data_IF_884729672017
#
_entry.id   IF_884729672017
#
_cell.length_a   1.000
_cell.length_b   1.000
_cell.length_c   1.000
_cell.angle_alpha   90.00
_cell.angle_beta   90.00
_cell.angle_gamma   90.00
#
_symmetry.space_group_name_H-M   'P 1'
#
loop_
_entity.id
_entity.type
_entity.pdbx_description
1 polymer ?
#
# COMPACT_ATOMS: atom_id res chain seq x y z
N UNK A 1 -1.25 -17.04 24.62
CA UNK A 1 -2.02 -17.16 23.95
C UNK A 1 -3.58 -15.87 24.17
N UNK A 2 -3.37 -15.23 23.09
CA UNK A 2 -4.42 -13.95 23.37
C UNK A 2 -6.26 -14.46 23.84
N UNK A 3 -6.02 -15.84 24.42
CA UNK A 3 -7.43 -16.10 24.58
C UNK A 3 -8.48 -16.25 23.66
N UNK A 4 -7.90 -16.65 22.76
CA UNK A 4 -8.87 -16.46 21.13
C UNK A 4 -9.22 -17.99 20.83
N UNK A 5 -10.69 -18.46 20.40
CA UNK A 5 -10.88 -19.34 20.08
C UNK A 5 -10.50 -19.62 18.52
N UNK A 6 -9.90 -21.11 18.74
CA UNK A 6 -9.04 -21.37 17.16
C UNK A 6 -9.76 -22.82 16.46
N UNK A 7 -9.86 -22.56 15.43
CA UNK A 7 -10.66 -23.92 14.81
C UNK A 7 -9.02 -25.20 14.96
N UNK A 8 -8.93 -26.42 15.10
CA UNK A 8 -8.08 -27.28 15.35
C UNK A 8 -7.82 -27.68 13.93
N UNK A 9 -8.62 -27.74 12.68
CA UNK A 9 -8.33 -27.84 11.34
C UNK A 9 -7.94 -26.41 10.64
N UNK A 10 -6.98 -27.16 9.93
CA UNK A 10 -6.33 -25.79 8.50
C UNK A 10 -7.66 -24.92 8.18
N UNK A 11 -6.83 -24.25 7.10
CA UNK A 11 -8.00 -23.94 6.29
C UNK A 11 -8.73 -24.61 4.74
N UNK A 12 -8.04 -25.38 4.71
CA UNK A 12 -8.30 -26.14 3.56
C UNK A 12 -9.45 -27.22 3.84
N UNK A 13 -8.96 -28.06 5.12
CA UNK A 13 -9.77 -28.91 5.45
C UNK A 13 -11.15 -28.30 5.49
N UNK A 14 -11.38 -27.18 6.44
CA UNK A 14 -12.41 -26.49 6.67
C UNK A 14 -13.37 -26.60 5.28
N UNK A 15 -12.77 -25.94 4.53
CA UNK A 15 -13.82 -25.62 2.91
C UNK A 15 -13.52 -27.28 2.54
N UNK A 16 -12.97 -27.81 2.14
CA UNK A 16 -13.26 -29.58 1.75
C UNK A 16 -14.08 -29.72 2.26
N UNK A 17 -14.56 -29.65 4.00
CA UNK A 17 -15.73 -30.37 4.58
C UNK A 17 -16.98 -28.92 4.85
N UNK A 18 -16.78 -27.93 3.57
CA UNK A 18 -17.91 -27.00 3.19
C UNK A 18 -17.92 -26.40 4.00
N UNK A 19 -17.33 -25.56 5.00
CA UNK A 19 -17.36 -24.54 5.98
C UNK A 19 -16.92 -23.61 4.52
N UNK A 20 -18.14 -22.46 5.36
CA UNK A 20 -17.66 -21.12 4.97
C UNK A 20 -16.33 -20.25 5.15
N UNK A 21 -15.32 -19.90 4.70
CA UNK A 21 -14.05 -19.45 5.12
C UNK A 21 -14.00 -18.08 4.73
N UNK A 22 -13.77 -17.04 5.38
CA UNK A 22 -13.92 -15.58 5.38
C UNK A 22 -12.46 -14.32 5.88
N UNK A 23 -11.94 -14.40 5.03
CA UNK A 23 -10.33 -13.95 5.48
C UNK A 23 -10.42 -12.59 5.98
N UNK A 24 -10.58 -11.93 7.06
CA UNK A 24 -10.64 -10.27 7.62
C UNK A 24 -9.00 -10.24 7.70
N UNK A 25 -8.86 -9.06 6.43
CA UNK A 25 -7.34 -8.55 6.93
C UNK A 25 -7.37 -7.07 7.25
N UNK A 26 -6.05 -7.19 7.79
CA UNK A 26 -6.16 -5.47 8.30
C UNK A 26 -5.03 -5.17 7.48
N UNK A 27 -5.20 -3.80 6.20
CA UNK A 27 -4.62 -3.33 6.09
C UNK A 27 -4.65 -1.86 5.99
N UNK A 28 -3.40 -0.91 6.42
CA UNK A 28 -3.03 -0.24 6.62
C UNK A 28 -3.44 0.93 5.92
N UNK A 29 -3.42 1.49 4.31
CA UNK A 29 -3.82 1.83 4.07
C UNK A 29 -5.13 2.43 3.85
N UNK A 30 -5.76 1.23 3.93
CA UNK A 30 -7.86 1.85 4.42
C UNK A 30 -7.94 2.61 5.29
N UNK A 31 -7.04 2.49 6.43
CA UNK A 31 -6.51 3.07 8.03
C UNK A 31 -6.08 4.51 7.51
N UNK A 32 -5.29 5.28 6.82
CA UNK A 32 -4.76 5.66 6.58
C UNK A 32 -5.80 6.90 5.65
N UNK A 33 -6.38 6.10 4.72
CA UNK A 33 -7.52 6.54 4.26
C UNK A 33 -8.75 7.43 4.92
N UNK A 34 -9.03 6.40 5.74
CA UNK A 34 -10.34 6.83 6.62
C UNK A 34 -9.70 8.08 7.60
N UNK A 35 -8.55 7.81 8.46
CA UNK A 35 -7.90 8.73 9.27
C UNK A 35 -7.70 10.35 8.76
N UNK A 36 -7.64 10.37 7.79
CA UNK A 36 -7.17 11.24 6.83
C UNK A 36 -8.30 12.01 6.62
N UNK A 37 -9.40 11.09 6.18
CA UNK A 37 -10.75 12.06 5.83
C UNK A 37 -11.51 12.63 6.96
N UNK A 38 -11.44 11.71 8.39
CA UNK A 38 -11.69 12.84 9.46
C UNK A 38 -11.10 13.47 9.95
N UNK A 39 -9.43 13.55 9.90
CA UNK A 39 -8.77 14.67 10.19
C UNK A 39 -8.78 15.89 9.10
N UNK A 40 -9.07 15.79 8.22
CA UNK A 40 -9.70 17.00 7.28
C UNK A 40 -10.38 17.39 7.92
N UNK A 41 -11.88 16.68 7.73
CA UNK A 41 -12.64 17.24 8.62
C UNK A 41 -12.68 17.91 10.19
N UNK A 42 -11.94 17.55 11.12
CA UNK A 42 -11.87 17.94 12.20
C UNK A 42 -10.71 19.61 11.85
N UNK A 43 -10.13 19.33 11.48
CA UNK A 43 -9.03 20.52 11.14
C UNK A 43 -9.36 21.43 10.33
N UNK A 44 -9.78 21.27 8.88
CA UNK A 44 -10.41 22.34 8.48
C UNK A 44 -12.12 22.51 7.94
N UNK A 45 -13.12 21.86 8.41
CA UNK A 45 -14.22 21.51 8.31
C UNK A 45 -14.97 21.43 7.06
N UNK A 46 -13.68 20.48 6.19
CA UNK A 46 -14.07 19.79 4.94
C UNK A 46 -14.70 18.94 4.90
N UNK A 47 -15.36 18.21 4.39
CA UNK A 47 -15.74 16.97 4.01
C UNK A 47 -15.36 16.60 2.31
N UNK A 48 -14.81 15.21 2.61
CA UNK A 48 -14.17 15.06 1.09
C UNK A 48 -14.39 13.62 1.74
N UNK A 49 -15.27 13.57 -0.09
CA UNK A 49 -16.13 12.36 -1.00
C UNK A 49 -14.74 11.43 -1.23
N UNK A 50 -14.36 10.64 -0.30
CA UNK A 50 -13.17 9.58 -1.00
C UNK A 50 -13.48 8.54 -1.73
N UNK A 51 -14.75 8.35 -1.94
CA UNK A 51 -15.32 7.07 -2.68
C UNK A 51 -15.87 7.71 -4.82
N UNK A 52 -15.82 8.66 -4.52
CA UNK A 52 -15.61 9.41 -5.92
C UNK A 52 -14.63 9.51 -6.25
N UNK A 53 -14.08 7.76 -6.83
CA UNK A 53 -13.23 7.68 -7.58
C UNK A 53 -12.87 7.97 -9.04
N UNK A 54 -13.48 8.38 -9.64
CA UNK A 54 -13.25 9.38 -10.96
C UNK A 54 -12.46 10.24 -10.93
N UNK A 55 -12.84 10.88 -9.90
CA UNK A 55 -12.58 11.95 -9.56
C UNK A 55 -10.98 11.76 -8.85
N UNK A 56 -10.98 11.19 -8.30
CA UNK A 56 -9.45 10.59 -7.44
C UNK A 56 -8.75 10.14 -8.63
N UNK A 57 -8.89 9.33 -9.75
CA UNK A 57 -8.23 9.07 -11.10
C UNK A 57 -8.05 10.14 -11.71
N UNK A 58 -8.55 10.87 -12.14
CA UNK A 58 -8.83 12.13 -13.11
C UNK A 58 -7.79 13.38 -12.51
N UNK A 59 -7.49 13.23 -11.18
CA UNK A 59 -6.55 14.82 -10.40
C UNK A 59 -5.33 14.37 -11.62
N UNK A 60 -5.42 15.59 -11.95
CA UNK A 60 -3.77 16.30 -12.61
C UNK A 60 -3.18 16.24 -11.50
N UNK A 61 -2.74 17.23 -10.45
CA UNK A 61 -1.85 16.93 -9.48
C UNK A 61 -1.65 15.77 -8.37
N UNK A 62 -2.47 14.79 -9.01
CA UNK A 62 -2.38 13.41 -8.27
C UNK A 62 -1.32 12.44 -9.33
N UNK A 63 -2.16 12.82 -10.70
CA UNK A 63 -1.51 11.65 -11.83
C UNK A 63 0.24 12.93 -11.75
N UNK A 64 0.47 13.68 -11.53
CA UNK A 64 2.05 14.38 -11.69
C UNK A 64 2.65 14.03 -10.55
N UNK A 65 2.08 13.49 -9.11
CA UNK A 65 2.68 13.07 -7.60
C UNK A 65 3.28 11.58 -8.13
N UNK A 66 2.23 10.67 -8.92
CA UNK A 66 2.09 9.55 -9.63
C UNK A 66 3.60 9.50 -10.92
N UNK A 67 3.78 10.35 -11.31
CA UNK A 67 4.67 10.53 -12.27
C UNK A 67 5.96 11.21 -11.95
N UNK A 68 5.91 11.40 -10.82
CA UNK A 68 7.36 11.45 -10.08
C UNK A 68 7.72 11.07 -9.07
N UNK A 69 6.88 9.85 -8.44
CA UNK A 69 7.20 8.83 -7.68
C UNK A 69 6.98 9.62 -6.06
N UNK A 70 6.35 10.80 -6.62
CA UNK A 70 6.22 11.39 -4.92
C UNK A 70 5.20 10.78 -4.23
N UNK A 71 5.15 9.02 -3.51
CA UNK A 71 4.19 8.52 -3.25
C UNK A 71 4.65 8.20 -1.75
N UNK A 72 4.98 8.80 -1.53
CA UNK A 72 5.33 8.16 0.17
C UNK A 72 4.36 8.24 1.04
N UNK A 73 3.67 7.28 2.02
CA UNK A 73 2.67 6.94 2.77
C UNK A 73 1.11 6.39 1.85
N UNK A 74 1.60 6.13 0.38
CA UNK A 74 0.57 5.84 -0.56
C UNK A 74 1.03 4.11 -0.82
N UNK A 75 -0.99 3.76 -0.47
CA UNK A 75 -0.73 2.20 -0.40
C UNK A 75 0.15 2.03 -1.40
N UNK A 76 0.30 0.48 -1.82
CA UNK A 76 1.22 -0.12 -3.10
C UNK A 76 2.01 0.61 -3.78
N UNK A 77 2.12 1.49 -3.72
CA UNK A 77 3.14 2.30 -4.71
C UNK A 77 4.08 3.13 -4.26
N UNK A 78 5.06 3.13 -2.66
CA UNK A 78 5.98 3.54 -1.83
C UNK A 78 7.08 3.06 -2.34
N UNK A 79 7.10 1.44 -2.25
CA UNK A 79 8.46 1.30 -2.30
C UNK A 79 9.57 2.00 -3.44
N UNK A 80 10.47 1.51 -3.17
CA UNK A 80 12.21 2.08 -3.84
C UNK A 80 12.09 1.68 -5.41
N UNK A 81 11.49 0.73 -5.51
CA UNK A 81 11.81 -0.13 -6.77
C UNK A 81 10.27 0.50 -7.60
N UNK A 82 9.16 0.58 -6.79
CA UNK A 82 7.92 0.96 -7.66
C UNK A 82 8.07 2.31 -7.77
N UNK A 83 8.51 3.45 -7.16
CA UNK A 83 8.77 4.59 -7.23
C UNK A 83 9.68 5.22 -8.59
N UNK A 84 10.90 4.31 -8.62
CA UNK A 84 11.69 3.90 -9.53
C UNK A 84 10.86 3.29 -10.62
N UNK A 85 9.80 2.65 -11.23
CA UNK A 85 9.42 2.27 -12.12
C UNK A 85 8.39 3.46 -12.43
N UNK A 86 7.66 3.87 -11.63
CA UNK A 86 6.56 5.35 -12.38
C UNK A 86 7.26 5.96 -12.36
N UNK A 87 8.38 6.46 -12.28
CA UNK A 87 9.34 7.35 -12.93
C UNK A 87 9.66 6.95 -14.52
N UNK A 88 10.46 5.55 -14.62
CA UNK A 88 10.94 5.65 -15.62
C UNK A 88 9.91 5.30 -17.12
N UNK A 89 8.39 5.06 -16.84
CA UNK A 89 7.12 5.13 -17.32
C UNK A 89 6.13 6.23 -17.39
N UNK A 90 6.55 7.47 -17.20
CA UNK A 90 6.22 8.64 -17.03
C UNK A 90 4.62 8.43 -16.24
N UNK A 91 4.32 7.44 -15.69
CA UNK A 91 3.32 6.66 -15.27
C UNK A 91 2.33 7.79 -14.56
N UNK A 92 0.80 8.18 -15.19
CA UNK A 92 0.01 9.27 -14.93
C UNK A 92 -0.88 9.03 -15.36
N UNK A 93 -1.47 7.96 -15.63
CA UNK A 93 -3.09 7.30 -15.43
C UNK A 93 -3.06 6.18 -14.69
N UNK A 94 -4.34 5.72 -14.33
CA UNK A 94 -4.98 4.47 -13.61
C UNK A 94 -4.83 3.64 -14.29
N UNK A 95 -4.48 2.54 -16.02
CA UNK A 95 -4.17 1.85 -16.46
C UNK A 95 -3.12 1.48 -16.50
N UNK A 96 -2.00 2.43 -16.51
CA UNK A 96 -0.40 2.47 -16.31
C UNK A 96 -0.20 1.96 -15.24
N UNK A 97 -0.90 2.32 -14.26
CA UNK A 97 -0.53 2.20 -12.80
C UNK A 97 -0.81 0.62 -12.46
N UNK A 98 -1.82 0.70 -12.60
CA UNK A 98 -2.59 -1.57 -12.83
C UNK A 98 -1.37 -2.17 -13.35
N UNK A 99 -1.30 -1.93 -14.89
CA UNK A 99 -0.08 -2.75 -15.60
C UNK A 99 1.53 -2.32 -14.49
N UNK A 100 2.15 -1.06 -13.83
CA UNK A 100 3.26 -1.07 -13.43
C UNK A 100 3.32 -2.03 -12.13
N UNK A 101 2.03 -2.01 -11.36
CA UNK A 101 2.14 -2.89 -9.70
C UNK A 101 1.94 -4.46 -10.65
N UNK A 102 1.97 -4.62 -11.88
CA UNK A 102 1.88 -6.64 -12.27
C UNK A 102 3.01 -6.51 -12.98
N UNK A 103 3.65 -5.59 -13.42
CA UNK A 103 4.98 -5.60 -14.28
C UNK A 103 6.37 -5.66 -13.25
N UNK A 104 6.12 -5.12 -12.30
CA UNK A 104 7.89 -4.69 -11.29
C UNK A 104 7.81 -5.59 -10.38
N UNK A 105 7.52 -7.45 -10.84
CA UNK A 105 7.60 -8.34 -10.06
C UNK A 105 9.24 -9.64 -10.19
N UNK A 106 9.68 -9.84 -9.21
CA UNK A 106 10.97 -10.61 -10.05
C UNK A 106 11.17 -11.51 -10.99
N UNK A 107 10.18 -12.19 -11.59
CA UNK A 107 9.81 -13.22 -12.52
C UNK A 107 9.84 -12.05 -13.92
N UNK A 108 8.76 -11.48 -14.17
CA UNK A 108 8.44 -9.82 -14.83
C UNK A 108 9.94 -9.33 -15.25
N UNK A 109 10.78 -9.05 -14.32
CA UNK A 109 12.06 -8.64 -14.57
C UNK A 109 12.91 -9.22 -15.21
N UNK A 110 12.85 -10.74 -14.63
CA UNK A 110 14.12 -11.62 -15.30
C UNK A 110 13.69 -12.34 -16.41
N UNK A 111 12.87 -11.87 -17.03
CA UNK A 111 12.38 -12.47 -18.22
C UNK A 111 12.76 -11.07 -19.41
N UNK A 112 12.64 -9.87 -18.51
CA UNK A 112 13.15 -8.69 -19.33
C UNK A 112 11.58 -8.01 -20.17
N UNK A 113 10.73 -8.63 -19.70
CA UNK A 113 8.90 -8.02 -20.23
C UNK A 113 9.04 -7.09 -19.50
N UNK A 114 9.20 -6.68 -18.26
CA UNK A 114 9.70 -5.46 -17.70
C UNK A 114 9.89 -4.30 -18.32
N UNK A 115 11.27 -4.92 -19.03
CA UNK A 115 12.23 -3.77 -19.75
C UNK A 115 11.22 -3.54 -21.09
N UNK A 116 11.11 -4.66 -21.99
CA UNK A 116 10.58 -4.03 -22.88
C UNK A 116 8.75 -3.64 -22.91
N UNK A 117 8.04 -3.76 -21.72
CA UNK A 117 7.09 -3.24 -21.19
C UNK A 117 7.52 -1.39 -21.07
N UNK A 118 8.41 -1.28 -20.40
CA UNK A 118 8.62 0.20 -20.30
C UNK A 118 9.05 0.92 -21.92
N UNK A 119 9.88 0.06 -22.55
CA UNK A 119 10.20 0.50 -23.98
C UNK A 119 9.44 0.99 -24.84
N UNK A 120 8.03 0.02 -24.85
CA UNK A 120 7.13 0.36 -25.33
C UNK A 120 5.82 1.06 -25.10
N UNK A 121 5.51 1.36 -24.08
CA UNK A 121 5.05 2.11 -23.15
C UNK A 121 5.45 3.54 -23.96
N UNK A 122 7.17 4.07 -23.47
CA UNK A 122 7.51 5.35 -23.68
C UNK A 122 7.68 5.72 -25.12
N UNK A 123 8.11 4.46 -26.10
CA UNK A 123 7.82 4.41 -27.48
C UNK A 123 6.79 3.94 -28.19
N UNK A 124 5.75 4.25 -28.47
CA UNK A 124 4.24 3.00 -28.65
C UNK A 124 4.51 3.00 -30.27
N UNK A 125 5.07 3.97 -31.08
CA UNK A 125 5.48 3.55 -32.94
C UNK A 125 6.50 3.03 -33.07
N UNK A 126 7.50 2.42 -31.55
CA UNK A 126 8.77 1.77 -31.86
C UNK A 126 8.94 0.72 -31.46
N UNK A 127 7.45 0.03 -32.05
CA UNK A 127 7.88 -1.58 -31.97
C UNK A 127 6.53 -1.79 -33.23
N UNK A 128 6.86 -3.29 -33.16
CA UNK A 128 5.82 -4.35 -33.83
C UNK A 128 5.29 -5.71 -33.24
N UNK A 129 3.88 -5.54 -33.41
CA UNK A 129 3.25 -6.59 -32.66
C UNK A 129 3.42 -8.26 -33.51
N UNK A 130 3.85 -9.05 -32.69
CA UNK A 130 4.79 -10.44 -32.91
C UNK A 130 3.62 -11.06 -33.68
N UNK A 131 2.36 -10.66 -33.74
CA UNK A 131 1.11 -11.27 -34.67
C UNK A 131 0.09 -10.69 -34.34
N UNK A 132 -1.15 -10.24 -35.22
CA UNK A 132 -2.60 -9.69 -35.27
C UNK A 132 -3.16 -9.88 -33.83
N UNK A 133 -3.30 -11.25 -33.42
CA UNK A 133 -3.80 -11.69 -32.03
C UNK A 133 -3.05 -10.52 -30.54
N UNK A 134 -2.09 -10.18 -30.77
CA UNK A 134 -1.51 -9.67 -29.94
C UNK A 134 -1.46 -8.48 -29.73
N UNK A 135 -1.95 -7.85 -30.73
CA UNK A 135 -2.42 -6.24 -31.37
C UNK A 135 -4.01 -6.39 -30.68
N UNK A 136 -4.70 -7.43 -31.19
CA UNK A 136 -6.02 -7.16 -30.60
C UNK A 136 -6.13 -7.54 -28.89
N UNK A 137 -5.83 -8.60 -28.30
CA UNK A 137 -5.99 -8.96 -26.96
C UNK A 137 -5.27 -8.23 -26.12
N UNK A 138 -3.80 -7.53 -26.64
CA UNK A 138 -2.84 -7.24 -25.47
C UNK A 138 -2.47 -5.36 -26.12
N UNK A 139 -3.35 -5.16 -26.57
CA UNK A 139 -3.12 -4.10 -27.22
C UNK A 139 -2.75 -2.53 -26.18
N UNK A 140 -3.37 -2.73 -24.68
CA UNK A 140 -3.45 -2.05 -23.63
C UNK A 140 -2.48 -2.23 -22.79
N UNK A 141 -1.40 -3.18 -23.02
CA UNK A 141 0.05 -3.55 -22.87
C UNK A 141 0.84 -3.41 -23.61
N UNK A 142 0.90 -2.94 -24.96
CA UNK A 142 1.69 -2.63 -25.94
C UNK A 142 2.27 -4.32 -26.24
N UNK A 143 0.96 -5.69 -26.67
CA UNK A 143 1.75 -6.45 -26.57
C UNK A 143 2.57 -7.30 -26.13
N UNK A 144 2.77 -7.24 -24.90
CA UNK A 144 3.60 -7.72 -23.79
C UNK A 144 2.48 -8.01 -22.66
N UNK A 145 2.65 -9.40 -22.48
CA UNK A 145 1.98 -10.07 -21.24
C UNK A 145 2.15 -9.26 -19.90
N UNK A 146 1.16 -8.84 -19.23
CA UNK A 146 1.48 -8.85 -18.11
C UNK A 146 0.71 -8.75 -17.27
N UNK A 147 -0.58 -9.55 -17.16
CA UNK A 147 -1.30 -10.51 -16.18
C UNK A 147 -1.69 -11.90 -16.55
N UNK A 148 -2.40 -12.40 -15.38
CA UNK A 148 -3.07 -14.10 -15.78
C UNK A 148 -3.90 -13.85 -16.78
N UNK A 149 -4.75 -12.89 -17.24
CA UNK A 149 -5.46 -12.94 -17.88
C UNK A 149 -4.81 -12.43 -19.71
N UNK A 150 -3.96 -12.32 -19.17
CA UNK A 150 -3.35 -12.06 -21.15
C UNK A 150 -2.86 -13.42 -21.15
N UNK A 151 -2.00 -14.29 -20.60
CA UNK A 151 -1.84 -15.96 -20.71
C UNK A 151 -3.06 -16.95 -20.71
N UNK A 152 -4.08 -16.53 -20.33
CA UNK A 152 -5.33 -17.22 -20.60
C UNK A 152 -5.89 -16.32 -22.10
N UNK A 153 -5.73 -14.96 -22.37
CA UNK A 153 -6.10 -15.00 -23.96
C UNK A 153 -5.17 -15.10 -24.57
N UNK A 154 -4.03 -14.97 -24.78
CA UNK A 154 -3.14 -15.69 -26.32
C UNK A 154 -3.14 -17.36 -26.07
N UNK A 155 -3.41 -18.28 -24.56
CA UNK A 155 -3.77 -19.80 -24.95
C UNK A 155 -4.54 -19.91 -25.65
N UNK A 156 -6.13 -18.61 -25.85
CA UNK A 156 -7.02 -19.28 -26.46
C UNK A 156 -7.16 -18.61 -27.74
N UNK A 157 -6.85 -17.43 -27.95
CA UNK A 157 -7.19 -16.66 -28.86
C UNK A 157 -5.72 -17.44 -30.27
N UNK A 158 -4.55 -17.37 -29.78
CA UNK A 158 -3.18 -17.62 -30.42
C UNK A 158 -3.03 -19.32 -30.33
N UNK A 159 -3.36 -19.75 -29.46
CA UNK A 159 -3.38 -21.08 -28.82
C UNK A 159 -3.87 -22.19 -29.53
N UNK A 160 -5.69 -21.63 -29.67
CA UNK A 160 -6.06 -21.99 -30.03
C UNK A 160 -7.11 -23.30 -28.61
N UNK A 161 -6.76 -23.17 -27.68
CA UNK A 161 -7.16 -24.17 -26.70
C UNK A 161 -8.16 -23.53 -26.29
N UNK A 162 -9.28 -24.02 -25.76
CA UNK A 162 -10.66 -23.83 -25.41
C UNK A 162 -10.11 -22.91 -23.70
N UNK A 163 -11.21 -22.07 -22.62
CA UNK A 163 -11.28 -21.78 -22.02
C UNK A 163 -10.38 -22.54 -20.50
N UNK A 164 -11.09 -24.08 -20.57
CA UNK A 164 -10.76 -24.47 -19.29
C UNK A 164 -8.91 -25.17 -19.70
N UNK A 165 -8.92 -25.76 -20.83
CA UNK A 165 -7.74 -26.08 -21.08
C UNK A 165 -6.57 -24.67 -20.84
N UNK A 166 -7.04 -23.27 -21.57
CA UNK A 166 -6.20 -22.29 -20.97
C UNK A 166 -5.65 -21.90 -19.56
N UNK A 167 -7.13 -21.70 -19.06
CA UNK A 167 -7.12 -21.74 -17.25
C UNK A 167 -6.12 -22.86 -16.49
N UNK A 168 -6.02 -24.14 -17.09
CA UNK A 168 -5.68 -25.29 -16.59
C UNK A 168 -3.94 -24.61 -16.69
N UNK A 169 -3.81 -24.28 -18.04
CA UNK A 169 -2.60 -23.75 -18.54
C UNK A 169 -2.19 -22.39 -17.66
N UNK A 170 -2.52 -22.05 -17.41
CA UNK A 170 -2.54 -20.66 -16.49
C UNK A 170 -1.91 -21.23 -15.08
N UNK A 171 -3.00 -21.76 -14.55
CA UNK A 171 -2.73 -22.63 -13.19
C UNK A 171 -1.57 -23.30 -13.03
N UNK A 172 -1.33 -23.98 -14.08
CA UNK A 172 0.02 -25.19 -14.28
C UNK A 172 1.18 -24.05 -13.80
N UNK A 173 1.32 -23.06 -15.08
CA UNK A 173 2.18 -22.00 -14.81
C UNK A 173 2.31 -21.51 -13.14
N UNK A 174 1.20 -21.24 -12.45
CA UNK A 174 1.63 -20.68 -11.31
C UNK A 174 1.56 -21.71 -10.53
N UNK A 175 2.21 -22.76 -10.56
CA UNK A 175 2.98 -23.58 -9.65
C UNK A 175 2.09 -24.48 -8.70
N UNK A 176 0.77 -24.09 -9.64
CA UNK A 176 -0.74 -25.12 -8.98
C UNK A 176 -1.24 -26.26 -9.51
N UNK A 177 0.11 -26.85 -10.13
CA UNK A 177 -0.76 -28.28 -11.08
C UNK A 177 -0.91 -29.34 -10.11
N UNK A 178 -2.26 -29.72 -10.31
CA UNK A 178 -2.46 -30.92 -8.90
C UNK A 178 -1.83 -32.61 -10.43
N UNK A 179 -1.39 -32.58 -11.51
CA UNK A 179 -1.47 -33.45 -12.69
C UNK A 179 -0.32 -32.88 -13.38
N UNK A 180 1.04 -33.57 -13.88
CA UNK A 180 1.71 -33.68 -14.27
C UNK A 180 1.48 -33.72 -16.10
N UNK A 181 0.78 -35.29 -16.16
CA UNK A 181 0.48 -35.54 -17.44
C UNK A 181 -0.55 -34.86 -18.06
N UNK A 182 -1.63 -34.15 -17.37
CA UNK A 182 -2.17 -33.59 -17.94
C UNK A 182 -1.81 -32.05 -18.48
N UNK A 183 -1.11 -31.31 -17.95
CA UNK A 183 0.10 -30.30 -18.50
C UNK A 183 0.74 -30.80 -19.33
N UNK A 184 1.08 -32.00 -19.83
CA UNK A 184 1.86 -31.92 -20.94
C UNK A 184 1.05 -31.96 -22.00
N UNK A 185 -0.21 -32.80 -21.64
CA UNK A 185 -1.04 -32.89 -22.69
C UNK A 185 -1.73 -31.41 -23.74
N UNK A 186 -1.65 -30.99 -22.44
CA UNK A 186 -2.16 -28.89 -22.98
C UNK A 186 -0.76 -28.60 -23.71
N UNK A 187 -0.12 -28.64 -23.33
CA UNK A 187 1.00 -28.12 -23.82
C UNK A 187 1.00 -28.86 -25.42
N UNK A 188 1.02 -30.14 -25.33
CA UNK A 188 1.00 -30.72 -26.65
C UNK A 188 0.01 -30.50 -27.95
N UNK A 189 -1.19 -29.90 -27.56
CA UNK A 189 -2.44 -29.61 -28.26
C UNK A 189 -1.73 -28.21 -28.14
N UNK A 190 -1.53 -27.39 -27.47
CA UNK A 190 -1.27 -25.69 -27.69
C UNK A 190 -0.25 -25.70 -29.02
N UNK A 191 0.61 -26.50 -29.14
CA UNK A 191 1.97 -26.55 -30.35
C UNK A 191 1.26 -26.96 -31.49
N UNK A 192 0.29 -28.16 -31.55
CA UNK A 192 -0.39 -28.81 -32.60
C UNK A 192 -1.61 -27.76 -33.28
N UNK A 193 -1.97 -27.33 -32.17
CA UNK A 193 -3.13 -25.98 -32.76
C UNK A 193 -2.17 -24.75 -33.36
N UNK A 194 -1.52 -24.66 -33.05
CA UNK A 194 -0.61 -23.84 -33.77
C UNK A 194 -0.43 -24.03 -35.06
N UNK A 195 0.02 -25.32 -35.10
CA UNK A 195 0.79 -25.78 -36.39
C UNK A 195 -0.20 -26.01 -37.67
N UNK A 196 -1.83 -26.38 -36.86
CA UNK A 196 -2.76 -26.59 -37.94
C UNK A 196 -3.09 -24.82 -38.15
N UNK A 197 -2.76 -24.39 -37.58
CA UNK A 197 -3.40 -22.53 -37.83
C UNK A 197 -1.96 -22.08 -38.58
N UNK A 198 -0.90 -22.38 -38.71
CA UNK A 198 0.15 -21.99 -40.13
C UNK A 198 0.68 -21.19 -39.52
N UNK A 199 0.91 -20.83 -38.12
CA UNK A 199 2.11 -20.22 -37.58
C UNK A 199 3.43 -20.47 -37.50
N UNK A 200 4.82 -19.85 -37.55
CA UNK A 200 5.35 -20.54 -37.80
C UNK A 200 6.37 -20.95 -36.34
N UNK A 201 7.49 -22.07 -36.12
CA UNK A 201 7.30 -22.88 -35.17
C UNK A 201 8.70 -21.91 -34.74
N UNK A 202 9.60 -21.08 -34.79
CA UNK A 202 9.76 -19.67 -34.04
C UNK A 202 8.94 -19.28 -33.34
N UNK A 203 8.27 -18.49 -34.07
CA UNK A 203 7.17 -17.90 -33.09
C UNK A 203 6.38 -18.80 -32.13
N UNK A 204 6.03 -19.66 -32.67
CA UNK A 204 5.57 -20.43 -31.30
C UNK A 204 6.10 -20.90 -30.66
N UNK A 205 7.35 -21.19 -30.61
CA UNK A 205 8.38 -21.59 -29.09
C UNK A 205 8.33 -20.08 -28.76
N UNK A 206 8.52 -19.16 -29.06
CA UNK A 206 8.94 -17.57 -28.45
C UNK A 206 7.76 -17.11 -27.57
N UNK A 207 6.32 -17.33 -28.20
CA UNK A 207 5.09 -17.12 -27.55
C UNK A 207 5.02 -18.18 -26.30
N UNK A 208 5.44 -19.18 -26.41
CA UNK A 208 5.36 -20.37 -25.33
C UNK A 208 6.79 -20.23 -24.29
N UNK A 209 7.53 -19.70 -24.76
CA UNK A 209 8.39 -18.93 -23.76
C UNK A 209 8.39 -18.05 -22.87
N UNK A 210 7.52 -17.18 -23.52
CA UNK A 210 6.81 -15.80 -22.82
C UNK A 210 5.64 -16.61 -21.35
N UNK A 211 4.87 -17.12 -22.15
CA UNK A 211 4.01 -18.18 -21.15
C UNK A 211 4.36 -18.72 -20.19
N UNK A 212 5.20 -19.69 -20.12
CA UNK A 212 6.24 -20.02 -19.27
C UNK A 212 7.02 -18.93 -18.31
N UNK A 213 7.44 -18.36 -18.85
CA UNK A 213 8.22 -16.87 -17.96
C UNK A 213 7.39 -16.23 -16.86
N UNK A 214 6.11 -16.53 -17.21
CA UNK A 214 4.97 -15.62 -16.43
C UNK A 214 4.56 -17.06 -14.97
N UNK A 215 5.38 -18.11 -15.29
CA UNK A 215 4.81 -19.13 -14.28
C UNK A 215 5.64 -18.83 -12.55
N UNK A 216 4.91 -18.78 -11.74
CA UNK A 216 4.83 -18.27 -10.35
C UNK A 216 4.76 -16.74 -10.12
N UNK A 217 4.70 -15.75 -11.07
CA UNK A 217 5.01 -14.61 -11.19
C UNK A 217 3.86 -14.07 -11.70
N UNK A 218 2.95 -14.32 -12.32
CA UNK A 218 1.58 -13.87 -13.23
C UNK A 218 0.91 -12.91 -12.01
N UNK A 219 0.38 -12.09 -12.55
CA UNK A 219 -0.70 -11.27 -11.47
C UNK A 219 -1.84 -11.25 -11.70
N UNK A 220 -3.28 -11.25 -11.18
CA UNK A 220 -4.76 -10.90 -11.40
C UNK A 220 -5.05 -9.64 -11.94
N UNK A 221 -5.02 -8.96 -13.01
CA UNK A 221 -5.61 -7.75 -13.47
C UNK A 221 -6.69 -7.25 -12.15
N UNK A 222 -7.89 -7.50 -12.20
CA UNK A 222 -9.11 -7.71 -10.96
C UNK A 222 -8.39 -6.68 -9.75
N UNK A 223 -7.36 -7.63 -9.10
CA UNK A 223 -6.58 -7.76 -7.80
C UNK A 223 -5.74 -5.88 -7.92
N UNK A 224 -5.33 -6.43 -8.87
CA UNK A 224 -4.05 -5.23 -9.44
C UNK A 224 -4.80 -3.26 -9.56
N UNK A 225 -5.82 -3.84 -9.89
CA UNK A 225 -6.97 -2.87 -10.40
C UNK A 225 -7.48 -2.38 -9.02
N UNK A 226 -8.18 -3.21 -8.19
CA UNK A 226 -8.70 -2.88 -6.80
C UNK A 226 -7.64 -2.02 -6.07
N UNK A 227 -6.40 -2.39 -6.07
CA UNK A 227 -4.78 -2.04 -5.28
C UNK A 227 -5.15 -0.45 -5.66
N UNK A 228 -5.19 -0.45 -6.81
CA UNK A 228 -4.31 0.61 -7.44
C UNK A 228 -5.34 1.91 -7.53
N UNK A 229 -7.40 1.41 -6.94
CA UNK A 229 -7.91 2.23 -6.86
C UNK A 229 -7.42 2.81 -5.22
N UNK A 230 -6.78 2.07 -3.76
CA UNK A 230 -6.77 2.49 -3.16
C UNK A 230 -5.09 3.52 -3.10
N UNK A 231 -4.61 3.06 -3.82
CA UNK A 231 -3.18 4.09 -4.50
C UNK A 231 -3.93 5.32 -4.68
N UNK A 232 -4.33 5.89 -5.69
CA UNK A 232 -4.93 6.95 -6.11
C UNK A 232 -5.99 7.62 -4.81
N UNK A 233 -6.65 7.05 -3.93
CA UNK A 233 -7.45 7.30 -2.99
C UNK A 233 -6.30 8.25 -2.03
N UNK A 234 -5.34 7.29 -1.54
CA UNK A 234 -4.03 7.88 -0.96
C UNK A 234 -3.70 8.94 -1.61
N UNK A 235 -3.17 9.31 -2.76
CA UNK A 235 -2.43 10.17 -4.00
C UNK A 235 -3.16 11.35 -3.61
N UNK A 236 -4.31 11.18 -3.69
CA UNK A 236 -5.49 12.23 -3.87
C UNK A 236 -5.45 13.05 -2.48
N UNK A 237 -5.48 12.52 -1.06
CA UNK A 237 -5.55 12.89 -0.15
C UNK A 237 -4.01 13.34 0.19
N UNK A 238 -2.69 12.68 -0.07
CA UNK A 238 -1.80 13.17 0.00
C UNK A 238 -1.45 14.31 -0.62
N UNK A 239 -2.04 14.38 -1.87
CA UNK A 239 -1.69 16.20 -2.52
C UNK A 239 -2.44 17.09 -2.10
N UNK A 240 -3.87 16.99 -1.89
CA UNK A 240 -4.91 18.03 -1.55
C UNK A 240 -4.69 18.08 0.40
N UNK A 241 -4.23 17.34 0.92
CA UNK A 241 -4.27 17.37 2.20
C UNK A 241 -3.02 16.48 3.03
N UNK A 242 -2.00 17.22 2.29
CA UNK A 242 -1.01 16.63 2.89
C UNK A 242 -0.28 16.26 4.35
N UNK A 243 -0.80 17.37 5.20
CA UNK A 243 -0.18 17.38 6.18
C UNK A 243 -1.31 16.85 6.96
N UNK A 244 -2.34 16.43 6.90
CA UNK A 244 -3.60 15.74 7.77
C UNK A 244 -3.16 13.96 7.28
N UNK A 245 -2.67 13.75 6.10
CA UNK A 245 -2.10 12.96 5.32
C UNK A 245 -1.51 12.01 6.12
N UNK A 246 -0.24 13.02 6.26
CA UNK A 246 0.95 12.65 6.55
C UNK A 246 0.49 12.17 8.18
N UNK A 247 -0.30 13.02 8.93
CA UNK A 247 -0.71 12.78 10.63
C UNK A 247 -1.35 11.21 10.41
N UNK A 248 -2.30 11.35 9.71
CA UNK A 248 -3.15 9.76 9.18
C UNK A 248 -2.19 8.24 9.20
N UNK A 249 -0.96 8.75 8.37
CA UNK A 249 0.27 7.64 7.67
C UNK A 249 0.96 7.35 9.54
N UNK A 250 1.37 8.54 10.26
CA UNK A 250 2.02 8.43 11.25
C UNK A 250 1.28 7.59 12.24
N UNK A 251 0.03 7.44 12.21
CA UNK A 251 -0.95 7.31 13.65
C UNK A 251 -1.24 5.82 13.27
N UNK A 252 -1.34 5.20 12.22
CA UNK A 252 -1.17 4.08 11.12
C UNK A 252 0.46 3.76 11.48
N UNK A 253 1.00 3.93 12.30
CA UNK A 253 2.55 3.33 12.55
C UNK A 253 3.39 3.12 10.99
N UNK A 254 2.91 4.77 10.01
CA UNK A 254 3.74 3.53 8.64
C UNK A 254 3.00 2.86 7.62
N UNK A 255 3.46 2.96 6.24
CA UNK A 255 3.74 2.26 5.28
C UNK A 255 5.16 1.14 5.37
N UNK A 256 5.90 1.33 4.22
CA UNK A 256 6.67 0.56 3.48
C UNK A 256 8.01 1.15 4.71
N UNK A 257 8.40 2.61 5.19
CA UNK A 257 9.44 3.18 5.78
C UNK A 257 8.65 3.16 7.47
N UNK A 258 9.41 3.36 8.37
CA UNK A 258 9.93 3.85 9.71
C UNK A 258 8.81 4.87 9.80
N UNK A 259 7.73 5.14 11.19
CA UNK A 259 7.26 6.47 11.68
C UNK A 259 7.80 7.72 10.86
N UNK A 260 9.32 7.98 11.28
CA UNK A 260 10.43 9.34 11.40
C UNK A 260 10.31 9.49 10.28
N UNK A 261 10.08 8.85 9.07
CA UNK A 261 10.00 9.25 7.29
C UNK A 261 8.71 10.40 7.34
N UNK A 262 7.54 9.93 8.08
CA UNK A 262 6.59 10.42 7.45
C UNK A 262 6.06 11.90 8.70
N UNK A 263 6.74 11.41 9.92
CA UNK A 263 7.30 13.29 10.39
C UNK A 263 8.07 13.92 9.58
N UNK A 264 8.75 13.52 8.82
CA UNK A 264 9.72 14.10 8.31
C UNK A 264 8.80 14.57 6.80
N UNK A 265 8.32 13.78 6.21
CA UNK A 265 7.27 14.24 5.34
C UNK A 265 6.40 15.43 5.74
N UNK A 266 5.56 15.62 6.74
CA UNK A 266 5.09 15.91 7.35
C UNK A 266 5.39 17.76 7.20
N UNK A 267 6.84 17.73 7.95
CA UNK A 267 7.43 18.50 8.19
C UNK A 267 7.52 19.12 6.53
N UNK A 268 8.17 18.45 5.98
CA UNK A 268 8.04 19.36 4.42
C UNK A 268 7.08 19.34 3.17
N UNK A 269 5.86 19.12 3.85
CA UNK A 269 4.36 19.58 3.49
C UNK A 269 3.93 20.64 4.63
N UNK A 270 5.00 21.27 5.19
CA UNK A 270 4.92 22.88 5.87
C UNK A 270 4.08 22.47 6.82
N UNK A 271 4.02 21.66 8.27
CA UNK A 271 3.33 20.98 8.89
C UNK A 271 4.60 21.79 10.19
N UNK A 272 4.31 22.51 11.29
CA UNK A 272 4.66 22.52 12.13
C UNK A 272 5.19 21.72 13.47
N UNK A 273 6.09 20.64 13.86
CA UNK A 273 6.16 19.38 14.12
C UNK A 273 6.61 19.89 15.68
N UNK A 274 5.27 19.65 16.26
CA UNK A 274 5.73 19.95 18.31
C UNK A 274 5.85 18.27 18.47
N UNK A 275 6.93 18.65 19.59
CA UNK A 275 7.16 17.51 20.70
C UNK A 275 6.02 17.21 21.48
N UNK A 276 5.54 16.07 22.34
CA UNK A 276 4.43 15.49 22.36
C UNK A 276 4.55 16.48 24.04
N UNK A 277 3.38 16.60 24.24
CA UNK A 277 3.10 18.05 25.13
C UNK A 277 1.70 17.09 26.60
N UNK A 278 2.17 17.32 27.84
CA UNK A 278 0.71 17.35 28.31
C UNK A 278 -0.37 18.22 28.32
N UNK A 279 -0.12 19.36 27.81
CA UNK A 279 -1.66 20.06 27.95
C UNK A 279 -1.91 20.36 25.61
N UNK A 280 -1.14 19.59 25.62
CA UNK A 280 -1.81 19.90 23.93
C UNK A 280 -1.82 18.51 22.95
N UNK A 281 -0.95 17.47 22.95
CA UNK A 281 -0.72 16.26 22.57
C UNK A 281 -2.06 14.76 23.18
N UNK A 282 -2.52 14.40 22.49
CA UNK A 282 -3.32 13.06 22.56
C UNK A 282 -2.90 12.30 22.66
N UNK A 283 -3.61 10.89 22.76
CA UNK A 283 -3.09 9.46 22.71
C UNK A 283 -2.57 9.49 21.03
N UNK A 284 -3.20 9.52 20.54
CA UNK A 284 -2.54 9.90 18.73
C UNK A 284 -2.10 11.01 18.67
N UNK A 285 -1.46 11.49 17.59
CA UNK A 285 -1.01 12.45 16.66
C UNK A 285 -1.90 13.41 16.46
N UNK A 286 -1.64 14.35 16.53
CA UNK A 286 -3.36 15.46 16.33
C UNK A 286 -2.75 16.59 15.46
N UNK A 287 -3.11 17.65 14.59
CA UNK A 287 -3.41 18.65 13.88
C UNK A 287 -4.06 19.22 14.41
N UNK A 288 -3.54 20.67 14.02
CA UNK A 288 -4.45 21.65 14.72
C UNK A 288 -3.39 23.07 13.64
N UNK A 289 -4.76 23.40 12.98
CA UNK A 289 -4.01 24.41 11.53
C UNK A 289 -2.78 23.55 10.91
N UNK A 290 -1.72 24.36 11.23
CA UNK A 290 -0.51 23.53 10.51
C UNK A 290 0.45 22.79 11.87
N UNK A 291 -0.07 22.75 13.01
CA UNK A 291 0.70 22.51 13.76
C UNK A 291 0.22 20.80 14.26
N UNK A 292 1.63 20.19 14.45
CA UNK A 292 1.03 18.44 14.52
C UNK A 292 1.86 18.38 15.87
N UNK A 293 0.82 17.93 17.08
CA UNK A 293 1.58 17.12 18.51
C UNK A 293 1.66 15.90 17.87
N UNK A 294 3.23 15.40 18.21
CA UNK A 294 3.03 14.14 18.48
C UNK A 294 2.32 13.50 19.76
N UNK A 295 1.76 11.93 19.43
CA UNK A 295 1.06 11.54 20.26
C UNK A 295 1.87 10.85 21.10
N UNK A 296 1.16 10.24 22.42
CA UNK A 296 1.47 9.51 23.75
C UNK A 296 2.12 8.34 23.31
N UNK A 297 1.22 7.98 22.14
CA UNK A 297 1.91 6.24 21.59
C UNK A 297 3.21 6.34 20.91
N UNK A 298 3.57 7.42 20.30
CA UNK A 298 5.18 6.91 20.03
C UNK A 298 5.53 7.31 20.65
N UNK A 299 5.67 7.28 22.02
CA UNK A 299 6.55 7.57 23.21
C UNK A 299 7.03 6.15 23.56
N UNK A 300 7.97 5.73 23.19
CA UNK A 300 8.81 4.56 23.69
C UNK A 300 8.65 4.21 25.23
N UNK A 301 8.51 3.39 25.69
CA UNK A 301 8.25 3.00 27.44
C UNK A 301 7.90 3.32 28.05
N UNK A 302 6.26 4.36 27.62
CA UNK A 302 5.20 5.08 27.82
C UNK A 302 3.80 4.41 27.67
N UNK A 303 3.41 3.42 28.81
CA UNK A 303 2.24 2.53 29.12
C UNK A 303 1.10 3.14 28.16
N UNK A 304 0.09 2.70 27.57
CA UNK A 304 -1.03 3.52 26.70
C UNK A 304 -2.27 3.99 28.02
N UNK A 305 -2.47 3.03 29.13
CA UNK A 305 -2.68 3.40 30.30
C UNK A 305 -2.91 5.18 30.67
N UNK A 306 -1.26 5.12 31.15
CA UNK A 306 -0.63 6.44 31.15
C UNK A 306 -1.06 7.51 30.58
N UNK A 307 -0.54 7.21 28.69
CA UNK A 307 -0.87 8.47 27.80
C UNK A 307 -2.98 8.66 27.97
N UNK A 308 -3.53 7.53 27.82
CA UNK A 308 -5.16 7.90 28.00
C UNK A 308 -5.22 8.11 29.25
N UNK A 309 -4.89 8.35 30.80
CA UNK A 309 -5.26 8.84 31.67
C UNK A 309 -4.71 10.52 32.04
N UNK A 310 -3.45 10.97 31.55
CA UNK A 310 -3.52 12.21 31.03
C UNK A 310 -3.86 12.86 30.30
N UNK A 311 -4.94 12.43 29.14
CA UNK A 311 -5.99 12.46 28.30
C UNK A 311 -6.86 12.57 29.12
N UNK A 312 -7.33 11.89 29.61
CA UNK A 312 -8.84 11.90 30.24
C UNK A 312 -8.27 12.61 31.73
N UNK A 313 -7.47 12.84 32.28
CA UNK A 313 -7.44 13.80 33.49
C UNK A 313 -7.33 15.17 32.79
N UNK A 314 -6.67 15.43 31.76
CA UNK A 314 -7.01 16.94 31.15
C UNK A 314 -8.13 17.01 30.57
N UNK A 315 -8.82 16.23 30.05
CA UNK A 315 -10.28 16.93 29.77
C UNK A 315 -11.15 17.07 30.93
N UNK A 316 -10.57 16.09 31.98
CA UNK A 316 -12.18 16.64 33.14
C UNK A 316 -11.25 18.09 33.71
N UNK A 317 -9.99 18.04 34.25
CA UNK A 317 -10.15 19.41 34.78
C UNK A 317 -9.24 20.29 34.13
N UNK A 318 -9.23 20.61 32.70
CA UNK A 318 -8.26 21.66 31.87
C UNK A 318 -7.24 21.40 31.82
N UNK A 319 -5.97 22.53 31.35
CA UNK A 319 -4.89 22.39 31.34
C UNK A 319 -4.02 22.05 32.52
N UNK A 320 -2.92 21.29 32.22
CA UNK A 320 -2.00 21.10 33.60
C UNK A 320 -1.30 23.08 34.00
N UNK A 321 -1.22 22.98 35.32
CA UNK A 321 -0.52 24.67 35.67
C UNK A 321 0.85 24.43 36.23
N UNK A 322 1.19 22.73 36.30
CA UNK A 322 2.41 22.71 37.18
C UNK A 322 2.87 21.09 36.87
N UNK A 323 4.02 21.22 37.42
CA UNK A 323 4.00 19.42 37.63
C UNK A 323 3.28 18.62 38.69
N UNK A 324 3.41 19.57 39.73
CA UNK A 324 2.74 19.11 40.89
C UNK A 324 1.67 18.97 41.04
N UNK A 325 0.71 19.62 39.88
CA UNK A 325 -0.55 19.68 39.22
C UNK A 325 -1.20 18.42 38.42
N UNK A 326 -0.15 18.40 37.70
CA UNK A 326 0.03 17.18 37.08
C UNK A 326 0.11 15.49 37.99
N UNK A 327 0.79 15.83 38.80
CA UNK A 327 1.04 14.01 39.33
C UNK A 327 -0.16 14.14 40.60
N UNK A 328 -1.03 15.18 41.68
CA UNK A 328 -1.92 15.14 41.77
C UNK A 328 -2.82 14.41 41.00
N UNK A 329 -3.18 14.99 39.73
CA UNK A 329 -4.42 14.26 38.67
C UNK A 329 -4.20 12.64 38.15
N UNK A 330 -2.73 12.54 38.02
CA UNK A 330 -1.83 11.57 37.25
C UNK A 330 -1.35 10.40 38.26
N UNK A 331 -1.77 9.02 38.31
CA UNK A 331 -1.03 8.32 39.04
C UNK A 331 0.02 7.84 37.59
N UNK A 332 1.15 8.06 37.68
CA UNK A 332 2.45 7.74 36.73
C UNK A 332 3.53 6.60 37.47
N UNK A 333 4.10 6.56 36.60
CA UNK A 333 5.43 5.37 37.89
C UNK A 333 6.61 6.65 37.04
N UNK A 334 7.81 6.96 38.13
CA UNK A 334 9.19 7.34 37.88
C UNK A 334 9.80 7.48 36.48
N UNK A 335 9.95 5.80 36.20
CA UNK A 335 10.49 5.77 33.94
C UNK A 335 9.85 6.76 33.80
N UNK A 336 8.38 6.71 33.67
CA UNK A 336 7.22 7.22 32.36
C UNK A 336 7.54 8.73 32.61
N UNK A 337 7.31 9.05 33.97
CA UNK A 337 7.61 10.68 34.09
C UNK A 337 8.66 10.89 34.28
N UNK A 338 9.98 10.80 33.61
CA UNK A 338 11.14 10.90 33.37
C UNK A 338 11.52 11.21 32.05
N UNK A 339 10.61 9.87 31.21
CA UNK A 339 10.75 10.27 29.90
C UNK A 339 9.80 11.44 29.34
N UNK A 340 8.92 11.66 29.91
CA UNK A 340 8.40 12.60 29.74
C UNK A 340 8.75 13.92 29.77
N UNK A 341 9.37 14.03 31.11
CA UNK A 341 10.27 15.17 31.42
C UNK A 341 11.84 15.58 30.48
N UNK A 342 12.30 14.52 30.18
CA UNK A 342 13.20 14.69 28.97
C UNK A 342 12.84 14.85 27.78
N UNK A 343 11.55 14.43 27.06
CA UNK A 343 10.51 14.81 25.97
C UNK A 343 10.57 16.58 26.06
N UNK A 344 10.53 17.18 27.07
CA UNK A 344 9.59 18.88 27.61
C UNK A 344 8.65 18.56 27.41
N UNK A 345 7.90 18.14 27.67
CA UNK A 345 6.45 17.42 27.64
C UNK A 345 5.78 18.56 28.60
N UNK A 346 6.82 18.89 29.82
CA UNK A 346 6.39 20.06 30.82
C UNK A 346 6.98 21.85 30.37
N UNK A 347 7.32 21.51 29.46
CA UNK A 347 8.05 23.58 28.67
C UNK A 347 7.17 24.40 29.17
N UNK A 348 5.42 24.20 29.23
CA UNK A 348 4.76 25.11 30.03
C UNK A 348 5.15 25.90 31.21
N UNK A 349 5.47 25.37 31.80
CA UNK A 349 6.54 25.43 33.45
C UNK A 349 7.27 26.24 33.24
N UNK A 350 8.30 26.45 32.38
CA UNK A 350 9.47 27.77 31.75
C UNK A 350 11.05 27.24 33.01
N UNK A 351 10.51 25.62 33.40
CA UNK A 351 11.89 24.80 34.39
C UNK A 351 12.35 24.10 33.28
N UNK A 352 13.80 23.80 34.15
CA UNK A 352 14.59 22.84 33.62
C UNK A 352 14.67 21.66 33.64
N UNK A 353 14.69 20.47 32.47
CA UNK A 353 15.02 19.30 32.61
C UNK A 353 14.98 19.15 34.33
N UNK A 354 16.33 19.46 34.65
CA UNK A 354 16.97 19.08 35.76
C UNK A 354 16.10 19.45 37.31
N UNK A 355 15.39 20.72 37.16
CA UNK A 355 14.49 21.29 38.10
C UNK A 355 13.25 20.35 38.09
N UNK A 356 12.99 20.00 37.24
CA UNK A 356 11.43 18.98 37.02
C UNK A 356 11.82 17.44 37.73
N UNK A 357 12.84 17.06 37.29
CA UNK A 357 13.59 15.80 37.67
C UNK A 357 14.03 15.88 39.67
N UNK A 358 14.83 16.88 39.83
CA UNK A 358 14.45 17.43 41.56
C UNK A 358 13.04 17.15 42.26
N UNK A 359 12.31 17.51 41.74
CA UNK A 359 10.86 17.50 41.95
C UNK A 359 9.93 16.54 41.59
N UNK A 360 10.77 15.84 41.11
CA UNK A 360 9.34 14.56 40.65
C UNK A 360 10.03 13.73 41.62
N UNK A 361 11.13 13.94 42.36
CA UNK A 361 11.70 12.62 43.26
C UNK A 361 11.25 13.51 44.89
N UNK A 362 10.81 14.66 45.00
CA UNK A 362 10.30 15.24 46.28
C UNK A 362 8.97 14.44 46.74
#
# INVERSE_FOLDING_TARGET
PKGFQTAQLDMYICEDIGFEKLDILSQRGIGHIYDCVKLVKENRGIEVDIFDLDKCKRDEKANEYLRTGNTLGCFYIESPAMRGLLKRLNCNNYETLVAASSVIRPGVAQSGMLREYVRRHNEPGGFSYPHPVFEEQLGETYGVMVFQEDVLKIAHHFGGLDLADADILRRAMSGKTRSISEFAAIRQRFFDNCEKAGHSPELVREVYRQIESFAGYSFCKAHSASYSVESYQSLYLKVHYPREFCVAVINNFGGFYRTEVYVHEARMAGAIIELPCVNHSRVQTSIQGERVYIGFQHIKDLPVKAAEAIVAAREKGGAYRSLEDFLERVKIGIESLEVLIFLKAFRFTGKSKQQLIVEARL
#
